data_IF_033785630088
#
_entry.id   IF_033785630088
#
_cell.length_a   1.000
_cell.length_b   1.000
_cell.length_c   1.000
_cell.angle_alpha   90.00
_cell.angle_beta   90.00
_cell.angle_gamma   90.00
#
_symmetry.space_group_name_H-M   'P 1'
#
loop_
_entity.id
_entity.type
_entity.pdbx_description
1 polymer ?
#
# COMPACT_ATOMS: atom_id res chain seq x y z
N UNK A 1 -11.21 16.59 -18.00
CA UNK A 1 -11.37 15.77 -19.06
C UNK A 1 -10.06 14.87 -18.81
N UNK A 2 -9.85 13.88 -17.88
CA UNK A 2 -8.93 12.66 -17.88
C UNK A 2 -9.81 11.63 -18.13
N UNK A 3 -10.67 11.59 -18.41
CA UNK A 3 -11.43 10.09 -18.79
C UNK A 3 -11.01 9.47 -20.05
N UNK A 4 -10.92 10.27 -21.17
CA UNK A 4 -10.53 10.10 -22.55
C UNK A 4 -9.24 9.20 -22.57
N UNK A 5 -8.26 9.41 -22.29
CA UNK A 5 -7.13 8.78 -22.52
C UNK A 5 -6.52 8.11 -21.60
N UNK A 6 -7.88 7.50 -20.64
CA UNK A 6 -7.71 6.24 -19.60
C UNK A 6 -8.06 4.98 -19.88
N UNK A 7 -9.70 5.49 -20.69
CA UNK A 7 -10.16 4.19 -21.45
C UNK A 7 -9.59 4.25 -22.53
N UNK A 8 -9.17 4.74 -23.50
CA UNK A 8 -8.09 4.63 -24.85
C UNK A 8 -6.78 3.50 -24.23
N UNK A 9 -6.45 4.14 -23.08
CA UNK A 9 -5.53 3.09 -22.62
C UNK A 9 -5.88 1.84 -21.99
N UNK A 10 -6.71 2.16 -21.45
CA UNK A 10 -7.09 0.27 -21.81
C UNK A 10 -7.92 -0.43 -22.64
N UNK A 11 -8.31 0.37 -23.97
CA UNK A 11 -8.33 -0.49 -24.98
C UNK A 11 -7.11 -1.14 -25.79
N UNK A 12 -6.09 -0.41 -25.16
CA UNK A 12 -4.85 -0.52 -26.43
C UNK A 12 -3.76 -2.10 -25.58
N UNK A 13 -4.65 -1.89 -23.91
CA UNK A 13 -4.20 -2.99 -23.32
C UNK A 13 -4.94 -4.41 -23.42
N UNK A 14 -6.54 -4.09 -23.72
CA UNK A 14 -7.21 -5.24 -24.00
C UNK A 14 -6.82 -5.50 -25.48
N UNK A 15 -6.50 -4.91 -26.62
CA UNK A 15 -6.17 -5.08 -27.90
C UNK A 15 -4.65 -6.19 -28.14
N UNK A 16 -4.15 -5.71 -27.09
CA UNK A 16 -2.58 -6.48 -26.45
C UNK A 16 -3.06 -7.41 -26.09
N UNK A 17 -3.68 -7.80 -24.59
CA UNK A 17 -4.29 -9.05 -24.57
C UNK A 17 -5.10 -10.02 -25.72
N UNK A 18 -5.48 -9.36 -26.26
CA UNK A 18 -6.02 -10.42 -27.29
C UNK A 18 -4.56 -11.03 -28.76
N UNK A 19 -4.24 -10.27 -28.83
CA UNK A 19 -3.30 -9.95 -29.67
C UNK A 19 -1.44 -11.38 -28.50
N UNK A 20 -1.59 -11.33 -27.52
CA UNK A 20 -0.92 -12.25 -26.65
C UNK A 20 -1.18 -13.19 -26.14
N UNK A 21 -2.80 -13.76 -26.56
CA UNK A 21 -3.24 -15.35 -26.36
C UNK A 21 -2.42 -16.04 -27.31
N UNK A 22 -1.58 -15.52 -28.59
CA UNK A 22 -1.07 -16.75 -29.30
C UNK A 22 0.39 -16.65 -28.78
N UNK A 23 0.59 -15.94 -27.73
CA UNK A 23 2.34 -16.52 -27.10
C UNK A 23 2.08 -17.10 -25.54
N UNK A 24 3.26 -17.48 -25.66
CA UNK A 24 3.45 -18.08 -24.31
C UNK A 24 3.80 -17.10 -22.69
N UNK A 25 3.15 -17.27 -22.34
CA UNK A 25 3.49 -16.24 -20.88
C UNK A 25 4.87 -15.82 -20.70
N UNK A 26 5.57 -14.68 -21.07
CA UNK A 26 6.49 -14.16 -20.78
C UNK A 26 6.65 -12.77 -20.47
N UNK A 27 8.10 -12.53 -19.98
CA UNK A 27 8.09 -10.71 -19.09
C UNK A 27 7.07 -9.55 -19.98
N UNK A 28 7.09 -9.86 -21.32
CA UNK A 28 6.23 -8.66 -21.97
C UNK A 28 4.66 -8.62 -21.85
N UNK A 29 4.24 -9.90 -22.06
CA UNK A 29 3.08 -10.29 -21.62
C UNK A 29 2.51 -10.05 -20.38
N UNK A 30 2.88 -10.17 -19.32
CA UNK A 30 3.12 -10.03 -18.09
C UNK A 30 3.69 -8.32 -17.71
N UNK A 31 4.29 -7.70 -18.52
CA UNK A 31 4.32 -6.19 -18.64
C UNK A 31 3.05 -5.71 -18.84
N UNK A 32 2.04 -6.26 -19.74
CA UNK A 32 0.54 -5.46 -20.31
C UNK A 32 0.33 -5.92 -18.97
N UNK A 33 -0.32 -7.25 -18.50
CA UNK A 33 -0.97 -7.48 -17.46
C UNK A 33 -0.58 -6.21 -15.88
N UNK A 34 0.46 -5.73 -15.69
CA UNK A 34 1.01 -4.57 -15.18
C UNK A 34 0.42 -3.31 -15.47
N UNK A 35 0.50 -2.92 -16.68
CA UNK A 35 -0.14 -2.12 -17.38
C UNK A 35 -1.84 -1.89 -16.90
N UNK A 36 -1.96 -3.03 -17.22
CA UNK A 36 -3.82 -3.41 -16.94
C UNK A 36 -4.20 -3.12 -15.23
N UNK A 37 -3.11 -3.43 -14.38
CA UNK A 37 -3.40 -2.88 -13.41
C UNK A 37 -3.20 -1.66 -12.62
N UNK A 38 -1.85 -0.91 -13.28
CA UNK A 38 -2.07 0.26 -12.81
C UNK A 38 -3.45 1.19 -13.45
N UNK A 39 -3.63 1.19 -14.54
CA UNK A 39 -4.53 2.40 -15.52
C UNK A 39 -6.17 1.86 -14.70
N UNK A 40 -6.63 -0.03 -14.08
CA UNK A 40 -7.84 -0.20 -13.25
C UNK A 40 -7.21 0.38 -11.83
N UNK A 41 -6.18 0.91 -11.44
CA UNK A 41 -5.81 1.31 -10.05
C UNK A 41 -6.38 2.77 -10.51
N UNK A 42 -5.64 3.34 -11.28
CA UNK A 42 -6.20 4.86 -11.73
C UNK A 42 -7.61 4.91 -11.43
N UNK A 43 -8.40 4.12 -12.01
CA UNK A 43 -10.20 4.39 -11.90
C UNK A 43 -10.18 4.15 -10.63
N UNK A 44 -9.54 3.56 -9.88
CA UNK A 44 -10.63 2.66 -8.51
C UNK A 44 -10.45 3.97 -7.19
N UNK A 45 -8.65 4.79 -7.77
CA UNK A 45 -8.41 5.55 -6.77
C UNK A 45 -9.05 7.33 -6.89
N UNK A 46 -10.33 7.24 -8.13
CA UNK A 46 -11.22 8.05 -8.41
C UNK A 46 -12.58 8.03 -8.37
N UNK A 47 -12.90 6.60 -8.26
CA UNK A 47 -14.38 6.05 -8.02
C UNK A 47 -14.38 5.25 -7.29
N UNK A 48 -13.87 4.33 -6.37
CA UNK A 48 -13.81 3.60 -5.04
C UNK A 48 -14.57 2.59 -5.25
N UNK A 49 -14.83 2.36 -7.17
CA UNK A 49 -16.24 1.41 -6.84
C UNK A 49 -15.64 0.31 -6.41
N UNK A 50 -16.65 -0.58 -5.80
CA UNK A 50 -16.37 -2.54 -5.21
C UNK A 50 -15.61 -3.47 -6.05
N UNK A 51 -16.52 -3.44 -7.34
CA UNK A 51 -16.63 -4.06 -8.56
C UNK A 51 -15.01 -3.71 -9.34
N UNK A 52 -14.18 -2.50 -9.32
CA UNK A 52 -13.46 -2.32 -9.81
C UNK A 52 -11.89 -3.05 -8.78
N UNK A 53 -12.39 -3.11 -7.38
CA UNK A 53 -11.28 -3.69 -7.04
C UNK A 53 -11.23 -5.37 -6.60
N UNK A 54 -12.73 -6.03 -6.86
CA UNK A 54 -12.82 -7.23 -7.66
C UNK A 54 -11.97 -7.21 -8.86
N UNK A 55 -12.01 -6.39 -9.76
CA UNK A 55 -10.94 -6.65 -10.92
C UNK A 55 -9.94 -6.55 -10.70
N UNK A 56 -9.60 -5.89 -10.28
CA UNK A 56 -7.97 -5.71 -9.67
C UNK A 56 -7.28 -6.62 -8.68
N UNK A 57 -8.12 -7.28 -8.14
CA UNK A 57 -7.90 -8.88 -7.56
C UNK A 57 -7.65 -9.51 -8.60
N UNK A 58 -8.65 -9.66 -9.34
CA UNK A 58 -8.57 -10.60 -10.68
C UNK A 58 -7.44 -10.53 -11.37
N UNK A 59 -7.02 -9.32 -11.83
CA UNK A 59 -5.86 -9.14 -12.31
C UNK A 59 -4.32 -9.81 -12.16
N UNK A 60 -4.48 -9.25 -10.50
CA UNK A 60 -3.30 -9.85 -9.67
C UNK A 60 -3.54 -11.48 -9.50
N UNK A 61 -4.27 -12.25 -9.52
CA UNK A 61 -4.62 -13.20 -9.55
C UNK A 61 -3.74 -14.06 -10.88
N UNK A 62 -4.69 -13.09 -12.25
CA UNK A 62 -4.10 -13.80 -13.43
C UNK A 62 -2.75 -13.94 -13.50
N UNK A 63 -2.15 -12.67 -13.05
CA UNK A 63 -0.54 -12.26 -12.83
C UNK A 63 0.25 -13.26 -12.35
N UNK A 64 -0.72 -13.80 -11.58
CA UNK A 64 0.81 -15.22 -10.51
C UNK A 64 0.64 -16.11 -11.11
N UNK A 65 -0.62 -16.77 -11.95
CA UNK A 65 -0.66 -17.94 -12.59
C UNK A 65 0.04 -17.78 -14.11
N UNK A 66 -0.23 -16.55 -14.82
CA UNK A 66 0.73 -16.30 -15.79
C UNK A 66 2.57 -16.36 -15.64
N UNK A 67 2.97 -15.86 -14.47
CA UNK A 67 3.45 -16.29 -14.13
C UNK A 67 4.51 -17.86 -13.68
N UNK A 68 3.78 -18.66 -13.23
CA UNK A 68 4.00 -19.76 -12.92
C UNK A 68 5.45 -20.79 -13.95
N UNK A 69 4.96 -20.63 -14.64
CA UNK A 69 5.45 -21.68 -15.82
C UNK A 69 7.30 -20.63 -16.44
N UNK A 70 7.18 -19.74 -15.67
CA UNK A 70 8.56 -19.06 -16.40
C UNK A 70 9.35 -19.14 -15.40
N UNK A 71 10.76 -18.83 -16.05
CA UNK A 71 11.71 -18.85 -15.70
C UNK A 71 11.92 -18.81 -13.88
N UNK A 72 12.85 -19.50 -13.03
CA UNK A 72 12.30 -19.33 -11.45
C UNK A 72 12.86 -17.65 -11.12
N UNK A 73 14.04 -16.64 -11.60
CA UNK A 73 14.15 -15.49 -11.01
C UNK A 73 13.15 -14.83 -11.41
N UNK A 74 12.18 -14.62 -12.70
CA UNK A 74 11.45 -14.11 -13.33
C UNK A 74 9.83 -14.14 -12.43
N UNK A 75 10.01 -15.15 -12.59
CA UNK A 75 8.58 -15.78 -11.81
C UNK A 75 8.53 -14.82 -10.47
N UNK A 76 10.00 -15.04 -9.58
CA UNK A 76 9.96 -14.70 -8.36
C UNK A 76 9.99 -13.41 -8.43
N UNK A 77 10.76 -12.47 -8.91
CA UNK A 77 10.76 -11.01 -9.26
C UNK A 77 9.19 -10.32 -9.18
N UNK A 78 8.40 -11.18 -10.19
CA UNK A 78 7.65 -10.94 -10.69
C UNK A 78 6.32 -11.19 -9.47
N UNK A 79 6.58 -12.18 -8.78
CA UNK A 79 5.72 -13.04 -7.47
C UNK A 79 5.91 -11.29 -6.49
N UNK A 80 7.27 -11.11 -6.52
CA UNK A 80 6.75 -9.81 -5.39
C UNK A 80 6.54 -8.46 -5.55
N UNK A 81 6.18 -8.15 -7.04
CA UNK A 81 5.92 -6.69 -7.08
C UNK A 81 4.05 -7.64 -7.43
N UNK A 82 4.01 -8.55 -7.92
CA UNK A 82 2.39 -8.50 -7.76
C UNK A 82 1.92 -8.55 -6.47
N UNK A 83 2.60 -9.20 -5.71
CA UNK A 83 1.83 -9.33 -4.22
C UNK A 83 2.14 -7.82 -3.30
N UNK A 84 3.20 -7.43 -3.37
CA UNK A 84 2.79 -5.82 -3.17
C UNK A 84 2.22 -4.90 -3.77
N UNK A 85 1.54 -5.20 -4.90
CA UNK A 85 1.12 -4.42 -5.67
C UNK A 85 -0.70 -5.32 -4.63
N UNK A 86 -1.01 -6.30 -4.86
CA UNK A 86 -1.92 -6.61 -3.37
C UNK A 86 -2.28 -6.39 -2.38
N UNK A 87 -1.09 -5.97 -1.55
CA UNK A 87 -1.35 -5.04 -0.35
C UNK A 87 -1.87 -4.00 -0.59
N UNK A 88 -1.03 -3.04 -1.48
CA UNK A 88 -1.64 -1.59 -1.75
C UNK A 88 -3.25 -1.85 -1.71
N UNK A 89 -4.20 -2.64 -2.95
CA UNK A 89 -5.20 -2.89 -2.95
C UNK A 89 -6.03 -3.54 -1.34
N UNK A 90 -5.61 -4.23 -1.16
CA UNK A 90 -6.46 -4.69 0.21
C UNK A 90 -6.00 -3.21 1.34
N UNK A 91 -4.88 -2.81 1.61
CA UNK A 91 -4.48 -1.67 2.94
C UNK A 91 -5.44 -0.06 2.26
N UNK A 92 -5.81 -0.15 0.88
CA UNK A 92 -6.54 1.21 0.69
C UNK A 92 -5.56 1.92 0.26
N UNK A 93 -3.97 1.76 -0.36
CA UNK A 93 -3.34 2.27 -0.80
C UNK A 93 -3.45 2.36 -2.53
N UNK A 94 -3.32 4.25 -2.95
CA UNK A 94 -3.00 3.95 -4.27
C UNK A 94 -1.60 4.10 -5.04
N UNK A 95 -1.49 4.13 -5.94
CA UNK A 95 -0.42 3.75 -6.98
C UNK A 95 0.87 4.46 -6.62
N UNK A 96 0.70 5.30 -6.35
CA UNK A 96 2.04 6.35 -5.68
C UNK A 96 1.82 6.70 -3.91
N UNK A 97 1.73 5.68 -3.08
CA UNK A 97 1.54 5.53 -1.70
C UNK A 97 1.02 6.96 -1.10
N UNK A 98 0.38 6.79 -1.92
CA UNK A 98 -1.58 7.78 -1.53
C UNK A 98 -2.17 7.23 0.06
N UNK A 99 -2.71 7.18 0.54
CA UNK A 99 -3.83 6.32 1.30
C UNK A 99 -5.21 7.00 0.85
N UNK A 100 -5.98 5.93 0.78
CA UNK A 100 -7.47 6.49 0.03
C UNK A 100 -8.27 5.94 1.15
N UNK A 101 -9.50 7.65 0.99
CA UNK A 101 -10.35 7.32 1.83
C UNK A 101 -11.27 6.23 2.19
N UNK A 102 -10.97 4.75 2.20
CA UNK A 102 -11.87 3.67 1.53
C UNK A 102 -11.89 3.22 3.25
N UNK A 103 -13.27 2.32 3.12
CA UNK A 103 -12.73 1.66 4.87
C UNK A 103 -11.87 0.02 4.53
N UNK A 104 -10.99 -0.40 5.13
CA UNK A 104 -10.33 -1.56 5.08
C UNK A 104 -11.09 -2.38 6.20
N UNK A 105 -11.37 -3.61 5.90
CA UNK A 105 -11.60 -4.89 6.79
C UNK A 105 -10.33 -5.08 7.59
N UNK A 106 -10.60 -5.74 8.89
CA UNK A 106 -9.64 -6.57 9.33
C UNK A 106 -9.18 -7.64 8.44
N UNK A 107 -9.82 -8.35 7.84
CA UNK A 107 -9.73 -9.70 7.14
C UNK A 107 -8.65 -9.16 5.57
N UNK A 108 -8.90 -7.72 5.00
CA UNK A 108 -7.77 -7.02 4.13
C UNK A 108 -7.22 -6.78 4.67
N UNK A 109 -6.84 -5.81 5.98
CA UNK A 109 -5.71 -5.67 6.55
C UNK A 109 -4.87 -7.13 6.85
N UNK A 110 -5.31 -8.48 7.49
CA UNK A 110 -4.29 -9.49 7.43
C UNK A 110 -4.19 -10.06 5.88
N UNK A 111 -4.93 -9.87 5.06
CA UNK A 111 -4.39 -10.40 3.79
C UNK A 111 -3.32 -9.42 3.32
N UNK A 112 -3.22 -8.06 3.50
CA UNK A 112 -2.35 -6.92 2.65
C UNK A 112 -0.91 -7.35 4.14
N UNK A 113 -1.60 -7.39 4.95
CA UNK A 113 0.09 -8.12 5.58
C UNK A 113 0.45 -9.35 5.44
N UNK A 114 -0.01 -10.53 5.43
CA UNK A 114 0.28 -11.47 4.83
C UNK A 114 1.07 -11.30 3.59
N UNK A 115 0.42 -10.92 2.43
CA UNK A 115 1.51 -10.14 1.04
C UNK A 115 2.88 -9.52 1.87
N UNK A 116 2.78 -8.83 2.29
CA UNK A 116 4.04 -7.97 2.98
C UNK A 116 4.63 -8.95 3.05
N UNK A 117 4.61 -9.75 4.36
CA UNK A 117 5.42 -11.09 4.88
C UNK A 117 5.67 -11.83 3.92
N UNK A 118 5.18 -11.78 2.95
CA UNK A 118 5.67 -13.32 2.06
C UNK A 118 6.57 -12.08 1.00
N UNK A 119 6.80 -11.26 0.57
CA UNK A 119 7.74 -10.10 -0.04
C UNK A 119 9.14 -10.08 1.02
N UNK A 120 8.72 -9.97 2.07
CA UNK A 120 9.65 -9.68 2.83
C UNK A 120 10.91 -11.09 3.56
N UNK A 121 10.80 -12.28 2.71
CA UNK A 121 11.46 -13.52 3.01
C UNK A 121 12.41 -13.05 1.79
N UNK A 122 11.96 -12.55 0.69
CA UNK A 122 12.98 -12.09 -0.59
C UNK A 122 13.35 -10.47 -0.58
N UNK A 123 13.78 -10.36 0.78
CA UNK A 123 14.05 -8.54 0.72
C UNK A 123 15.25 -8.13 -0.15
N UNK A 124 16.14 -8.97 -0.06
CA UNK A 124 17.57 -8.79 -0.86
C UNK A 124 17.63 -8.30 -1.66
N UNK A 125 16.56 -9.05 -2.81
CA UNK A 125 15.86 -9.38 -4.30
C UNK A 125 15.26 -8.11 -4.45
N UNK A 126 14.49 -7.55 -3.93
CA UNK A 126 13.71 -6.39 -4.13
C UNK A 126 14.57 -5.12 -4.18
N UNK A 127 14.69 -4.42 -5.37
CA UNK A 127 14.95 -3.14 -6.19
C UNK A 127 14.42 -2.09 -5.35
N UNK A 128 15.38 -1.06 -4.81
CA UNK A 128 15.39 0.04 -4.14
C UNK A 128 13.60 0.69 -4.14
N UNK A 129 13.07 1.03 -4.76
CA UNK A 129 11.91 2.07 -4.88
C UNK A 129 10.59 0.79 -4.39
N UNK A 130 11.21 -0.58 -4.49
CA UNK A 130 9.87 -1.60 -3.86
C UNK A 130 10.17 -2.12 -2.44
N UNK A 131 11.35 -1.87 -1.55
CA UNK A 131 11.48 -1.65 -0.31
C UNK A 131 11.18 -0.08 0.20
N UNK A 132 11.07 1.01 -0.49
CA UNK A 132 10.02 2.03 0.06
C UNK A 132 8.80 1.99 -0.14
N UNK A 133 8.67 0.92 -1.25
CA UNK A 133 6.68 1.08 -1.13
C UNK A 133 6.18 -0.27 0.17
N UNK A 134 7.20 -1.55 0.60
CA UNK A 134 7.24 -2.04 1.95
C UNK A 134 7.14 -1.25 2.97
N UNK A 135 7.89 -0.35 3.25
CA UNK A 135 7.92 0.41 4.47
C UNK A 135 6.48 1.06 4.63
N UNK A 136 6.60 1.86 3.53
CA UNK A 136 4.71 2.03 3.43
C UNK A 136 3.79 1.86 3.97
N UNK A 137 3.62 0.37 2.87
CA UNK A 137 2.69 -0.36 3.14
C UNK A 137 2.66 -1.08 4.96
N UNK A 138 4.08 -1.35 4.92
CA UNK A 138 3.87 -2.08 6.81
C UNK A 138 3.83 -0.64 7.60
N UNK A 139 3.23 0.26 7.11
CA UNK A 139 3.60 1.54 8.22
C UNK A 139 2.17 1.69 8.42
N UNK A 140 1.32 1.23 7.33
CA UNK A 140 -0.10 1.26 7.25
C UNK A 140 -0.88 0.09 7.75
N UNK A 141 -0.18 -0.86 8.07
CA UNK A 141 -0.93 -2.10 8.71
C UNK A 141 -0.40 -1.52 10.20
N UNK A 142 0.74 -0.75 10.85
CA UNK A 142 0.81 -0.91 12.32
C UNK A 142 -0.07 0.64 12.20
N UNK A 143 0.01 1.30 11.52
CA UNK A 143 -1.41 2.51 12.02
C UNK A 143 -2.88 1.97 12.24
N UNK A 144 -3.25 1.11 11.22
CA UNK A 144 -4.31 0.62 11.28
C UNK A 144 -4.53 -0.45 12.67
N UNK A 145 -3.75 -1.27 13.51
CA UNK A 145 -3.22 -1.44 14.96
C UNK A 145 -3.31 -0.51 15.74
N UNK A 146 -3.18 0.42 15.23
CA UNK A 146 -3.01 1.76 16.43
C UNK A 146 -1.49 1.98 16.71
N UNK A 147 -0.78 1.42 16.29
CA UNK A 147 0.92 1.44 16.61
C UNK A 147 1.56 2.97 15.58
N UNK A 148 1.15 4.16 16.13
CA UNK A 148 1.57 5.08 14.95
C UNK A 148 2.89 5.25 15.46
N UNK A 149 3.89 5.30 16.15
CA UNK A 149 5.27 5.38 16.73
C UNK A 149 5.82 4.51 15.62
N UNK A 150 5.32 3.46 15.86
CA UNK A 150 6.17 2.42 14.39
C UNK A 150 5.40 2.44 13.10
N UNK A 151 5.27 2.81 13.16
CA UNK A 151 4.12 3.28 11.41
C UNK A 151 5.14 4.94 11.26
N UNK A 152 5.14 5.31 11.98
CA UNK A 152 5.99 6.73 12.20
C UNK A 152 8.39 6.18 11.62
N UNK A 153 8.50 5.30 12.55
CA UNK A 153 9.63 5.16 11.85
C UNK A 153 9.62 4.21 10.77
N UNK A 154 8.68 3.58 10.43
CA UNK A 154 8.44 2.71 8.75
C UNK A 154 8.57 3.87 7.65
N UNK A 155 8.02 5.09 7.88
CA UNK A 155 7.66 5.99 7.30
C UNK A 155 9.01 7.02 7.01
N UNK A 156 9.99 6.87 7.74
CA UNK A 156 10.81 7.88 7.95
C UNK A 156 11.58 6.88 7.18
N UNK A 157 11.93 5.81 7.31
CA UNK A 157 12.86 4.87 6.49
C UNK A 157 12.19 4.48 5.03
N UNK A 158 10.98 5.02 4.62
CA UNK A 158 10.21 5.29 3.45
C UNK A 158 10.71 6.91 3.03
N UNK A 159 10.65 7.70 3.24
CA UNK A 159 10.97 8.72 3.30
C UNK A 159 12.27 8.97 3.02
N UNK A 160 13.56 8.45 3.25
CA UNK A 160 15.25 8.63 3.24
C UNK A 160 15.18 8.15 1.59
N UNK A 161 14.86 6.79 1.55
CA UNK A 161 14.77 6.60 0.38
C UNK A 161 14.35 7.28 -1.02
N UNK A 162 12.93 7.49 -0.28
CA UNK A 162 12.03 8.36 -1.58
C UNK A 162 13.40 9.70 -1.77
N UNK A 163 13.71 10.41 -0.92
CA UNK A 163 14.29 10.93 -0.90
C UNK A 163 15.51 11.46 -1.41
N UNK A 164 16.58 10.27 -1.50
CA UNK A 164 17.95 9.99 -2.05
C UNK A 164 17.47 9.48 -3.29
N UNK A 165 16.54 8.67 -3.63
CA UNK A 165 16.25 8.26 -5.22
C UNK A 165 15.21 9.69 -6.09
N UNK A 166 14.88 10.50 -5.64
CA UNK A 166 14.07 12.01 -6.34
C UNK A 166 12.89 11.16 -6.50
N UNK A 167 12.13 9.97 -5.54
CA UNK A 167 10.55 9.82 -5.78
C UNK A 167 9.77 11.05 -5.73
N UNK A 168 9.55 11.97 -6.27
CA UNK A 168 8.73 13.15 -6.18
C UNK A 168 7.45 12.77 -5.27
N UNK A 169 6.57 12.22 -6.44
CA UNK A 169 5.19 11.64 -5.83
C UNK A 169 4.92 11.31 -4.91
N UNK A 170 5.43 10.20 -4.56
CA UNK A 170 5.81 8.96 -3.79
C UNK A 170 5.89 10.27 -2.46
N UNK A 171 7.42 10.86 -2.39
CA UNK A 171 7.72 11.64 -1.25
C UNK A 171 6.57 12.47 -0.50
N UNK A 172 5.91 13.24 -1.47
CA UNK A 172 4.79 14.27 -1.21
C UNK A 172 3.55 13.29 -0.26
N UNK A 173 3.19 11.53 -0.68
CA UNK A 173 2.07 11.47 0.36
C UNK A 173 2.56 10.49 1.44
N UNK A 174 4.23 10.00 1.27
CA UNK A 174 4.85 9.41 2.60
C UNK A 174 4.81 10.82 3.71
N UNK A 175 5.23 12.40 3.17
CA UNK A 175 5.16 13.24 3.94
C UNK A 175 4.04 13.35 4.93
N UNK A 176 2.87 13.32 4.03
CA UNK A 176 1.60 13.83 4.53
C UNK A 176 0.59 12.39 5.62
N UNK A 177 1.25 11.10 5.09
CA UNK A 177 0.94 10.10 6.01
C UNK A 177 2.10 10.52 7.29
N UNK A 178 3.00 10.65 7.07
CA UNK A 178 4.15 10.68 8.57
C UNK A 178 3.24 11.78 9.26
N UNK A 179 2.82 12.97 8.53
CA UNK A 179 1.91 14.14 9.27
C UNK A 179 1.24 13.43 10.35
N UNK A 180 0.55 13.02 9.57
CA UNK A 180 -0.89 12.33 10.43
C UNK A 180 -0.48 11.04 11.39
N UNK A 181 0.53 10.62 11.13
CA UNK A 181 0.68 9.48 12.17
C UNK A 181 1.49 10.06 13.81
N UNK A 182 2.20 10.92 13.22
CA UNK A 182 2.51 12.22 13.96
C UNK A 182 1.17 13.16 14.87
N UNK A 183 0.33 13.67 14.45
CA UNK A 183 -1.13 14.08 14.78
C UNK A 183 -1.73 13.24 15.77
N UNK A 184 -1.49 12.05 15.53
CA UNK A 184 -2.15 10.58 16.15
C UNK A 184 -1.25 10.75 17.49
N UNK A 185 0.02 10.25 17.70
CA UNK A 185 0.64 10.70 18.55
C UNK A 185 0.44 11.69 19.52
N UNK A 186 0.07 12.75 19.09
CA UNK A 186 0.42 13.98 19.97
C UNK A 186 -0.68 13.77 20.71
N UNK A 187 -2.24 13.74 19.87
CA UNK A 187 -3.46 13.21 20.69
C UNK A 187 -3.20 12.37 21.55
N UNK A 188 -2.95 11.32 21.25
CA UNK A 188 -2.80 10.04 22.17
C UNK A 188 -1.87 10.29 23.60
N UNK A 189 -0.84 11.30 23.37
CA UNK A 189 0.08 12.02 24.67
C UNK A 189 -1.03 12.94 25.26
N UNK A 190 -1.46 14.01 25.06
CA UNK A 190 -2.27 14.54 25.69
C UNK A 190 -3.52 13.80 26.46
N UNK A 191 -4.13 13.27 25.52
CA UNK A 191 -5.26 12.18 26.58
C UNK A 191 -4.28 11.39 27.82
N UNK A 192 -3.38 11.06 27.95
CA UNK A 192 -2.45 10.00 28.85
C UNK A 192 -2.19 11.35 30.23
N UNK A 193 -1.47 12.44 29.62
CA UNK A 193 -1.30 13.63 30.37
C UNK A 193 -2.86 14.21 31.54
N UNK A 194 -4.20 14.38 30.95
CA UNK A 194 -5.23 14.54 30.80
C UNK A 194 -5.60 13.37 32.29
N UNK A 195 -5.53 12.40 31.59
CA UNK A 195 -6.25 11.24 33.28
C UNK A 195 -5.22 11.41 33.96
N UNK A 196 -3.79 11.40 33.74
CA UNK A 196 -2.59 11.77 34.79
C UNK A 196 -3.03 13.10 35.97
N UNK A 197 -3.60 14.03 35.76
CA UNK A 197 -4.12 14.88 35.73
C UNK A 197 -5.37 14.91 36.90
N UNK A 198 -5.95 14.74 36.31
CA UNK A 198 -7.58 14.26 37.02
C UNK A 198 -7.43 12.85 37.74
N UNK A 199 -5.99 12.27 37.97
CA UNK A 199 -6.52 11.15 38.96
C UNK A 199 -5.34 12.11 40.27
N UNK A 200 -4.41 12.70 39.48
CA UNK A 200 -3.62 13.36 40.95
C UNK A 200 -4.61 14.68 41.33
N UNK A 201 -5.42 15.43 40.69
CA UNK A 201 -6.78 15.87 41.21
C UNK A 201 -7.62 15.74 42.11
N UNK A 202 -8.47 14.32 41.47
CA UNK A 202 -8.94 13.45 42.43
C UNK A 202 -8.22 12.64 44.01
N UNK A 203 -7.03 12.57 43.56
CA UNK A 203 -6.34 12.36 44.93
C UNK A 203 -6.38 13.13 45.60
N UNK A 204 -5.57 14.51 45.30
CA UNK A 204 -5.49 15.66 46.52
C UNK A 204 -6.77 16.24 47.08
N UNK A 205 -8.24 16.19 46.46
CA UNK A 205 -9.10 16.58 46.89
C UNK A 205 -9.50 15.38 48.37
N UNK A 206 -9.59 14.07 47.94
CA UNK A 206 -9.60 12.85 48.92
C UNK A 206 -8.89 13.50 50.16
N UNK A 207 -7.88 13.45 50.20
CA UNK A 207 -6.51 14.17 51.35
C UNK A 207 -6.96 15.19 51.86
N UNK A 208 -7.21 16.13 51.86
CA UNK A 208 -7.32 17.25 52.15
C UNK A 208 -9.04 17.65 52.69
N UNK A 209 -9.88 16.77 52.60
CA UNK A 209 -11.36 17.05 53.11
C UNK A 209 -11.55 16.42 54.61
N UNK A 210 -10.74 16.75 55.41
CA UNK A 210 -10.60 16.12 56.49
C UNK A 210 -10.24 17.12 57.44
#
# INVERSE_FOLDING_TARGET
MCGGQLNEGLSLVQQAKENGERLMPCRETGIVLLVEFNLLCQKYEKSHLPLLKENLLKVISESIDHFEDEQEYVRDDFRLIIRLRASFIYLGIGLFCDILSIPVSDDERKHGESCLNEVEKNWNQLQIRWKMIWYFAKARVKQMDGFYEFAATLLAKALDIAGENNFTRELQNIVKFREHCNEKLIEHSNKQDNIRQNIVESCLNEFFDE
#
